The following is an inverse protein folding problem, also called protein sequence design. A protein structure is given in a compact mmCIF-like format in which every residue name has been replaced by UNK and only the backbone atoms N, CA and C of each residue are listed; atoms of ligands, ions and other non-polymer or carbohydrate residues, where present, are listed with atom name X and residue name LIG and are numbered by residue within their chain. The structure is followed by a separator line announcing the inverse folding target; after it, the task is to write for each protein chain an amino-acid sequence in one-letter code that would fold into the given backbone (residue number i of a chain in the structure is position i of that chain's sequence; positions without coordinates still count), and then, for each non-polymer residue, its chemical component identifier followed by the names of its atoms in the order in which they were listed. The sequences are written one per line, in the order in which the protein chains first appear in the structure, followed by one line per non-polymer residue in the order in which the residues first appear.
data_IF_792914067620
#
_entry.id   IF_792914067620
#
_cell.length_a   1.000
_cell.length_b   1.000
_cell.length_c   1.000
_cell.angle_alpha   90.00
_cell.angle_beta   90.00
_cell.angle_gamma   90.00
#
_symmetry.space_group_name_H-M   'P 1'
#
loop_
_entity.id
_entity.type
_entity.pdbx_description
1 polymer ?
#
# COMPACT_ATOMS: atom_id res chain seq x y z
N UNK A 1 1.85 -3.64 66.42
CA UNK A 1 0.05 -3.38 66.04
C UNK A 1 -0.21 -1.97 65.03
N UNK A 2 0.31 -1.51 64.09
CA UNK A 2 -0.02 -0.56 63.51
C UNK A 2 -0.68 -0.75 62.67
N UNK A 3 -2.42 -0.36 61.84
CA UNK A 3 -2.96 0.11 61.12
C UNK A 3 -3.18 0.89 60.80
N UNK A 4 -1.98 1.31 59.54
CA UNK A 4 -2.06 2.19 58.64
C UNK A 4 -3.52 2.15 57.37
N UNK A 5 -4.64 3.08 57.65
CA UNK A 5 -5.58 2.88 56.99
C UNK A 5 -5.31 4.36 55.60
N UNK A 6 -5.34 3.18 54.44
CA UNK A 6 -5.23 4.40 53.63
C UNK A 6 -5.90 5.34 53.18
N UNK A 7 -5.81 6.34 53.06
CA UNK A 7 -7.18 7.41 52.25
C UNK A 7 -7.79 7.17 50.90
N UNK A 8 -8.87 7.09 50.78
CA UNK A 8 -9.72 7.49 49.72
C UNK A 8 -9.45 8.57 49.01
N UNK A 9 -8.68 8.03 47.84
CA UNK A 9 -8.73 9.23 46.72
C UNK A 9 -9.98 9.50 45.65
N UNK A 10 -10.45 10.77 45.96
CA UNK A 10 -11.52 11.36 45.55
C UNK A 10 -11.18 11.19 43.75
N UNK A 11 -12.47 10.86 43.32
CA UNK A 11 -12.36 10.38 41.47
C UNK A 11 -12.82 12.51 41.36
N UNK A 12 -11.57 12.80 40.25
CA UNK A 12 -12.35 14.63 40.11
C UNK A 12 -13.40 14.03 39.35
N UNK A 13 -14.15 14.63 39.06
CA UNK A 13 -15.61 14.83 38.08
C UNK A 13 -14.90 16.22 37.61
N UNK A 14 -14.58 15.98 36.10
CA UNK A 14 -14.80 16.63 34.97
C UNK A 14 -14.80 16.11 33.73
N UNK A 15 -15.67 15.21 32.61
CA UNK A 15 -15.49 14.34 31.83
C UNK A 15 -14.55 15.33 30.53
N UNK A 16 -12.94 15.19 30.17
CA UNK A 16 -12.68 15.03 29.48
C UNK A 16 -12.00 13.75 29.31
N UNK A 17 -13.17 13.16 27.91
CA UNK A 17 -12.83 12.15 27.30
C UNK A 17 -11.74 12.80 26.62
N UNK A 18 -10.04 11.62 27.08
CA UNK A 18 -9.13 11.38 26.63
C UNK A 18 -9.42 10.82 25.37
N UNK A 19 -9.74 11.22 24.22
CA UNK A 19 -9.76 10.78 22.97
C UNK A 19 -8.33 9.80 22.48
N UNK A 20 -8.13 8.85 23.00
CA UNK A 20 -7.19 8.10 22.45
C UNK A 20 -7.15 8.02 21.39
N UNK A 21 -6.03 8.94 20.22
CA UNK A 21 -5.38 8.88 19.00
C UNK A 21 -5.36 7.38 19.02
N UNK A 22 -6.06 6.80 18.13
CA UNK A 22 -6.73 5.56 18.05
C UNK A 22 -5.40 5.32 17.10
N UNK A 23 -4.29 4.86 17.05
CA UNK A 23 -2.90 4.45 16.28
C UNK A 23 -3.44 3.15 15.13
N UNK A 24 -3.37 3.77 14.09
CA UNK A 24 -4.09 2.86 12.96
C UNK A 24 -2.42 2.76 12.20
N UNK A 25 -3.07 1.00 11.74
CA UNK A 25 -1.95 0.57 10.89
C UNK A 25 -2.33 0.16 9.46
N UNK A 26 -1.76 0.79 8.30
CA UNK A 26 -2.36 0.21 7.42
C UNK A 26 -1.93 -1.06 6.89
N UNK A 27 -2.45 -1.91 6.03
CA UNK A 27 -1.91 -3.48 5.78
C UNK A 27 -2.80 -3.17 3.72
N UNK A 28 -1.52 -3.25 2.85
CA UNK A 28 -2.10 -3.15 1.68
C UNK A 28 -1.64 -4.52 0.99
N UNK A 29 -2.61 -5.70 0.58
CA UNK A 29 -2.61 -6.79 -0.21
C UNK A 29 -2.64 -6.45 -1.91
N UNK A 30 -1.87 -7.39 -2.58
CA UNK A 30 -2.27 -7.29 -4.07
C UNK A 30 -3.67 -7.34 -4.51
N UNK A 31 -4.59 -8.05 -4.13
CA UNK A 31 -5.65 -8.90 -4.29
C UNK A 31 -7.00 -8.43 -3.21
N UNK A 32 -8.38 -7.95 -3.88
CA UNK A 32 -9.09 -7.96 -2.68
C UNK A 32 -9.52 -9.66 -1.36
N UNK A 33 -9.31 -10.72 -2.68
CA UNK A 33 -9.41 -11.50 -1.59
C UNK A 33 -8.25 -11.68 -0.32
N UNK A 34 -7.07 -12.03 -0.96
CA UNK A 34 -6.15 -11.88 0.17
C UNK A 34 -6.08 -10.83 1.39
N UNK A 35 -6.32 -9.69 0.48
CA UNK A 35 -7.17 -8.63 1.84
C UNK A 35 -7.96 -9.32 2.49
N UNK A 36 -9.02 -9.64 2.47
CA UNK A 36 -10.03 -10.21 3.17
C UNK A 36 -9.56 -11.32 3.83
N UNK A 37 -8.90 -12.20 3.64
CA UNK A 37 -8.17 -13.24 4.30
C UNK A 37 -7.16 -12.59 5.44
N UNK A 38 -6.58 -11.79 5.32
CA UNK A 38 -5.28 -10.69 6.36
C UNK A 38 -6.38 -10.09 7.28
N UNK A 39 -7.63 -9.19 6.56
CA UNK A 39 -8.52 -8.42 7.72
C UNK A 39 -8.65 -9.26 8.70
N UNK A 40 -9.67 -10.78 8.41
CA UNK A 40 -10.13 -12.01 9.26
C UNK A 40 -9.15 -12.24 10.08
N UNK A 41 -7.81 -12.63 9.46
CA UNK A 41 -6.68 -13.06 10.59
C UNK A 41 -6.45 -12.22 11.68
N UNK A 42 -6.21 -10.92 11.58
CA UNK A 42 -5.81 -9.74 12.12
C UNK A 42 -6.95 -8.86 12.81
N UNK A 43 -8.07 -9.44 12.80
CA UNK A 43 -9.60 -9.28 13.62
C UNK A 43 -10.41 -8.00 13.18
N UNK A 44 -10.17 -7.17 12.00
CA UNK A 44 -10.37 -6.17 11.06
C UNK A 44 -11.87 -6.81 10.51
N UNK A 45 -13.10 -6.54 10.40
CA UNK A 45 -14.19 -7.12 10.79
C UNK A 45 -15.19 -5.89 9.94
N UNK A 46 -15.08 -4.53 10.14
CA UNK A 46 -15.65 -3.64 9.94
C UNK A 46 -16.03 -3.40 8.19
N UNK A 47 -16.68 -3.64 7.09
CA UNK A 47 -16.38 -3.49 5.22
C UNK A 47 -17.07 -2.14 5.14
N UNK A 48 -15.54 -1.42 4.33
CA UNK A 48 -15.80 0.09 3.91
C UNK A 48 -15.73 -0.21 2.55
N UNK A 49 -15.87 0.63 1.52
CA UNK A 49 -15.84 0.76 -0.15
C UNK A 49 -14.40 0.47 -0.17
N UNK A 50 -13.69 -0.53 -0.78
CA UNK A 50 -12.05 -0.50 -1.07
C UNK A 50 -11.22 -0.75 0.16
N UNK A 51 -12.08 -1.16 1.72
CA UNK A 51 -10.92 -1.30 2.71
C UNK A 51 -12.11 -1.64 3.40
N UNK A 52 -11.09 -2.55 4.80
CA UNK A 52 -11.70 -3.21 5.87
C UNK A 52 -11.28 -3.00 7.27
N UNK A 53 -11.81 -2.23 8.34
CA UNK A 53 -11.21 -1.61 9.07
C UNK A 53 -11.69 -2.46 10.56
N UNK A 54 -10.62 -2.06 12.08
CA UNK A 54 -11.11 -3.10 13.10
C UNK A 54 -9.79 -3.28 13.88
N UNK A 55 -10.09 -3.66 14.67
CA UNK A 55 -8.48 -4.51 15.54
C UNK A 55 -7.24 -3.14 15.75
N UNK A 56 -7.29 -2.48 15.28
CA UNK A 56 -6.02 -1.20 15.33
C UNK A 56 -5.67 -1.22 13.24
N UNK A 57 -6.36 -2.06 12.64
CA UNK A 57 -5.46 -2.24 11.35
C UNK A 57 -7.11 -1.71 10.23
N UNK A 58 -6.37 -0.73 9.29
CA UNK A 58 -7.15 -0.28 7.50
C UNK A 58 -6.38 -1.87 7.16
N UNK A 59 -7.32 -2.62 5.92
CA UNK A 59 -6.45 -3.21 5.57
C UNK A 59 -7.54 -2.83 3.52
N UNK A 60 -6.45 -2.85 3.38
CA UNK A 60 -6.90 -2.54 1.79
C UNK A 60 -5.99 -3.57 0.97
N UNK A 61 -6.26 -3.66 -0.46
CA UNK A 61 -5.54 -4.28 -1.19
C UNK A 61 -5.86 -3.26 -2.75
N UNK A 62 -4.66 -3.77 -3.92
CA UNK A 62 -4.06 -3.17 -5.21
C UNK A 62 -5.74 -3.92 -5.93
N UNK A 63 -5.56 -3.56 -6.52
CA UNK A 63 -5.91 -4.29 -8.54
C UNK A 63 -4.97 -4.97 -9.43
N UNK A 64 -4.20 -5.81 -8.84
CA UNK A 64 -2.89 -5.87 -9.39
C UNK A 64 -1.86 -4.51 -9.64
N UNK A 65 -1.72 -3.78 -11.17
CA UNK A 65 -1.00 -3.01 -10.99
C UNK A 65 -1.79 -1.69 -11.06
N UNK A 66 -2.19 -0.44 -10.13
CA UNK A 66 -2.72 0.21 -10.36
C UNK A 66 -2.23 1.52 -11.06
N UNK A 67 -0.46 2.01 -10.89
CA UNK A 67 0.10 2.55 -11.30
C UNK A 67 1.00 2.11 -12.71
N UNK A 68 1.48 2.55 -13.63
CA UNK A 68 2.36 2.33 -14.18
C UNK A 68 3.38 3.33 -15.17
N UNK A 69 4.21 3.52 -15.82
CA UNK A 69 4.87 3.91 -16.20
C UNK A 69 3.98 4.85 -17.54
N UNK A 70 4.54 5.93 -17.51
CA UNK A 70 3.57 7.08 -18.57
C UNK A 70 3.74 6.41 -19.98
N UNK A 71 3.24 6.57 -20.85
CA UNK A 71 3.19 6.36 -22.17
C UNK A 71 4.29 7.20 -23.28
N UNK A 72 4.92 6.83 -24.32
CA UNK A 72 5.52 7.90 -25.11
C UNK A 72 4.92 9.09 -25.57
N UNK A 73 3.82 8.79 -25.47
CA UNK A 73 2.99 10.37 -25.88
C UNK A 73 3.06 11.62 -24.81
N UNK A 74 2.99 11.17 -23.78
CA UNK A 74 2.86 11.42 -22.42
C UNK A 74 4.36 12.70 -22.29
N UNK A 75 5.56 12.52 -22.86
CA UNK A 75 7.00 12.83 -23.08
C UNK A 75 6.96 13.35 -24.43
N UNK A 76 5.93 13.59 -25.42
CA UNK A 76 5.68 14.62 -26.91
C UNK A 76 6.38 13.12 -27.61
N UNK A 77 6.37 12.31 -27.44
CA UNK A 77 6.71 11.13 -28.83
C UNK A 77 5.49 10.64 -29.33
N UNK A 78 4.80 11.63 -30.04
CA UNK A 78 3.64 11.19 -30.73
C UNK A 78 3.42 10.18 -31.95
N UNK A 79 4.88 9.81 -32.36
CA UNK A 79 4.94 8.71 -33.16
C UNK A 79 6.56 8.22 -33.32
N UNK A 80 6.48 7.01 -33.24
CA UNK A 80 7.65 6.40 -33.36
C UNK A 80 8.58 6.47 -35.19
N UNK A 81 9.57 7.43 -34.59
CA UNK A 81 10.51 7.84 -35.87
C UNK A 81 12.06 7.24 -35.50
N UNK A 82 12.92 6.94 -36.26
CA UNK A 82 13.80 6.36 -36.05
C UNK A 82 14.81 6.95 -35.17
N UNK A 83 14.60 8.56 -36.15
CA UNK A 83 15.49 9.53 -35.32
C UNK A 83 14.94 9.96 -33.65
N UNK A 84 14.16 9.20 -33.59
CA UNK A 84 13.75 9.54 -31.78
C UNK A 84 14.15 8.83 -31.26
N UNK A 85 14.57 7.43 -30.96
CA UNK A 85 15.40 6.36 -30.43
C UNK A 85 16.43 6.42 -30.03
N UNK A 86 17.27 6.52 -28.96
CA UNK A 86 16.32 5.42 -27.79
C UNK A 86 15.38 6.69 -27.52
N UNK A 87 14.43 6.38 -27.00
CA UNK A 87 13.05 7.48 -26.17
C UNK A 87 13.53 7.23 -24.95
N UNK A 88 14.54 7.56 -24.15
CA UNK A 88 14.70 7.87 -23.09
C UNK A 88 14.39 8.54 -22.07
N UNK A 89 12.86 8.46 -21.34
CA UNK A 89 12.56 9.50 -20.43
C UNK A 89 13.33 10.24 -18.92
N UNK A 90 13.48 11.13 -19.01
CA UNK A 90 14.24 11.85 -17.70
C UNK A 90 13.44 12.91 -16.74
N UNK A 91 12.70 12.72 -16.11
CA UNK A 91 12.60 11.49 -15.63
C UNK A 91 11.25 10.55 -16.10
N UNK A 92 11.37 9.39 -15.60
CA UNK A 92 10.37 8.66 -16.18
C UNK A 92 8.68 8.82 -14.68
N UNK A 93 7.73 8.84 -15.38
CA UNK A 93 6.67 9.57 -14.80
C UNK A 93 5.95 8.19 -14.51
N UNK A 94 5.34 7.91 -12.87
CA UNK A 94 4.27 7.37 -12.89
C UNK A 94 3.12 7.85 -12.88
N UNK A 95 1.90 7.11 -14.03
CA UNK A 95 0.57 7.44 -14.00
C UNK A 95 -0.21 6.39 -13.45
N UNK A 96 -1.41 6.91 -12.91
CA UNK A 96 -2.21 6.00 -12.78
C UNK A 96 -2.86 4.91 -14.02
N UNK A 97 -3.18 3.72 -14.16
CA UNK A 97 -2.99 2.59 -15.62
C UNK A 97 -3.98 3.27 -15.85
N UNK A 98 -3.94 3.02 -17.35
CA UNK A 98 -4.67 3.40 -18.64
C UNK A 98 -5.14 1.90 -19.29
N UNK A 99 -6.12 2.22 -19.78
CA UNK A 99 -6.51 1.29 -20.91
C UNK A 99 -7.10 1.33 -21.97
N UNK A 100 -6.73 0.91 -22.67
CA UNK A 100 -7.80 0.83 -24.21
C UNK A 100 -8.85 0.99 -24.67
N UNK A 101 -9.51 1.66 -25.11
CA UNK A 101 -10.64 2.28 -25.96
C UNK A 101 -10.75 2.32 -27.06
N UNK A 102 -12.06 2.41 -27.61
CA UNK A 102 -11.82 3.05 -29.18
C UNK A 102 -12.12 4.23 -29.23
N UNK A 103 -11.40 4.92 -28.33
CA UNK A 103 -11.35 6.72 -28.14
C UNK A 103 -9.72 6.89 -28.05
N UNK A 104 -8.87 6.02 -27.94
CA UNK A 104 -7.65 5.65 -27.19
C UNK A 104 -7.42 5.47 -25.98
N UNK A 105 -6.36 5.39 -25.80
CA UNK A 105 -5.81 5.41 -24.18
C UNK A 105 -6.56 5.97 -23.01
N UNK A 106 -7.16 5.79 -21.84
CA UNK A 106 -7.64 6.68 -21.00
C UNK A 106 -7.70 5.54 -19.77
N UNK A 107 -7.61 6.96 -18.51
CA UNK A 107 -7.39 6.23 -17.47
C UNK A 107 -8.52 4.93 -16.71
N UNK A 108 -7.56 4.11 -16.17
CA UNK A 108 -8.97 3.08 -15.74
C UNK A 108 -9.73 4.05 -14.27
N UNK A 109 -10.97 3.95 -14.31
CA UNK A 109 -11.39 4.47 -13.43
C UNK A 109 -11.42 3.66 -11.73
N UNK A 110 -11.59 2.18 -12.36
CA UNK A 110 -11.48 1.14 -11.48
C UNK A 110 -9.98 1.67 -10.16
N UNK A 111 -9.05 1.44 -11.44
CA UNK A 111 -7.36 1.61 -10.25
C UNK A 111 -7.80 3.14 -10.11
N UNK A 112 -8.25 3.97 -10.91
CA UNK A 112 -8.09 6.18 -10.29
C UNK A 112 -8.69 5.78 -8.67
N UNK A 113 -10.00 5.17 -8.75
CA UNK A 113 -10.92 5.00 -7.51
C UNK A 113 -10.08 4.27 -6.42
N UNK A 114 -9.51 3.23 -6.89
CA UNK A 114 -9.02 2.37 -5.68
C UNK A 114 -7.81 2.32 -5.60
N UNK A 115 -7.06 3.46 -6.23
CA UNK A 115 -5.95 4.47 -5.82
C UNK A 115 -5.80 5.22 -4.63
N UNK A 116 -7.14 5.93 -4.70
CA UNK A 116 -7.78 7.13 -4.00
C UNK A 116 -8.00 6.75 -2.52
N UNK A 117 -8.35 5.50 -2.30
CA UNK A 117 -9.05 4.59 -1.35
C UNK A 117 -7.58 4.77 -0.20
N UNK A 118 -6.55 3.69 -1.45
CA UNK A 118 -5.48 3.51 -1.02
C UNK A 118 -4.85 4.94 -0.18
N UNK A 119 -4.92 6.20 -0.94
CA UNK A 119 -4.21 7.25 -0.33
C UNK A 119 -4.89 7.37 0.62
N UNK A 120 -6.42 7.57 0.86
CA UNK A 120 -6.84 8.04 2.27
C UNK A 120 -6.96 6.84 3.27
N UNK A 121 -6.24 5.56 3.33
CA UNK A 121 -6.00 4.89 4.15
C UNK A 121 -4.63 4.56 4.34
N UNK A 122 -3.42 5.15 3.63
CA UNK A 122 -2.41 5.89 4.34
C UNK A 122 -2.20 6.92 5.21
N UNK A 123 -3.05 8.35 4.60
CA UNK A 123 -3.08 8.93 5.10
C UNK A 123 -3.33 8.83 6.84
N UNK A 124 -4.49 8.28 7.00
CA UNK A 124 -5.24 7.73 7.98
C UNK A 124 -4.18 7.12 9.03
N UNK A 125 -3.51 6.15 8.58
CA UNK A 125 -2.75 5.51 9.43
C UNK A 125 -1.33 5.83 10.16
N UNK A 126 -0.59 5.32 11.04
CA UNK A 126 0.60 5.81 11.36
C UNK A 126 1.81 5.41 10.74
N UNK A 127 1.72 3.66 10.48
CA UNK A 127 2.65 3.30 9.64
C UNK A 127 2.07 1.94 8.57
N UNK A 128 2.65 1.34 7.56
CA UNK A 128 2.31 0.48 6.75
C UNK A 128 2.88 -0.69 7.10
N UNK A 129 2.47 -2.01 6.88
CA UNK A 129 2.42 -2.97 6.49
C UNK A 129 2.51 -3.65 4.98
N UNK A 130 3.21 -4.06 4.23
CA UNK A 130 3.25 -4.29 2.82
C UNK A 130 2.89 -5.75 2.42
N UNK A 131 2.32 -5.95 2.14
CA UNK A 131 0.93 -7.74 2.04
C UNK A 131 1.12 -7.76 0.45
N UNK A 132 1.77 -7.34 -0.55
CA UNK A 132 1.60 -7.67 -1.85
C UNK A 132 2.54 -8.82 -2.08
N UNK A 133 2.19 -9.59 -2.98
CA UNK A 133 3.05 -10.91 -2.92
C UNK A 133 4.33 -10.96 -2.69
N UNK A 134 4.75 -12.22 -2.44
CA UNK A 134 6.16 -12.03 -2.17
C UNK A 134 7.56 -12.27 -3.38
N UNK A 135 7.36 -11.12 -4.05
CA UNK A 135 8.33 -11.38 -5.17
C UNK A 135 8.76 -9.68 -6.06
N UNK A 136 9.80 -9.74 -6.94
CA UNK A 136 9.82 -8.47 -7.76
C UNK A 136 8.78 -8.01 -8.17
N UNK A 137 7.51 -8.91 -8.41
CA UNK A 137 6.15 -7.96 -9.16
C UNK A 137 5.36 -7.05 -8.00
N UNK A 138 5.47 -7.96 -6.71
CA UNK A 138 4.89 -7.92 -5.68
C UNK A 138 5.11 -6.26 -4.78
N UNK A 139 6.42 -6.37 -5.04
CA UNK A 139 7.44 -5.10 -4.55
C UNK A 139 6.68 -3.87 -5.50
N UNK A 140 6.65 -3.86 -6.92
CA UNK A 140 7.04 -3.12 -7.91
C UNK A 140 5.90 -2.48 -7.62
N UNK A 141 4.61 -3.48 -7.51
CA UNK A 141 2.79 -2.26 -7.32
C UNK A 141 3.00 -2.14 -6.26
N UNK A 142 3.70 -1.82 -4.76
CA UNK A 142 3.17 -1.41 -4.06
C UNK A 142 3.95 -0.15 -4.32
N UNK A 143 5.66 -0.45 -4.55
CA UNK A 143 6.52 1.57 -4.36
C UNK A 143 6.17 2.12 -5.20
N UNK A 144 5.89 1.49 -6.16
CA UNK A 144 5.22 2.41 -7.72
C UNK A 144 3.79 3.19 -7.14
N UNK A 145 2.76 2.70 -5.99
CA UNK A 145 1.78 3.18 -5.84
C UNK A 145 2.30 4.20 -4.40
N UNK A 146 3.27 3.86 -3.86
CA UNK A 146 3.73 4.45 -2.61
C UNK A 146 4.56 5.88 -3.19
N UNK A 147 5.08 5.17 -3.51
CA UNK A 147 5.53 7.11 -4.74
C UNK A 147 4.82 7.67 -5.49
N UNK A 148 4.02 7.05 -6.18
CA UNK A 148 3.19 7.91 -7.14
C UNK A 148 1.95 8.75 -5.87
N UNK A 149 1.47 8.08 -4.55
CA UNK A 149 0.86 9.20 -3.71
C UNK A 149 1.72 10.02 -2.92
N UNK A 150 3.44 9.76 -3.14
CA UNK A 150 3.89 11.22 -2.49
C UNK A 150 3.79 10.43 -0.80
N UNK A 151 3.83 9.19 -0.62
CA UNK A 151 4.06 8.83 0.55
C UNK A 151 5.28 8.70 1.29
N UNK A 152 5.12 9.44 2.94
CA UNK A 152 6.51 8.91 3.16
C UNK A 152 6.57 8.23 4.58
N UNK A 153 5.35 7.45 4.96
CA UNK A 153 5.42 7.12 6.30
C UNK A 153 6.12 5.31 6.12
N UNK A 154 6.70 5.24 7.01
CA UNK A 154 7.21 4.11 7.57
C UNK A 154 6.56 2.75 7.07
N UNK A 155 7.32 1.74 6.71
CA UNK A 155 6.73 0.83 6.43
C UNK A 155 7.24 -0.68 6.40
N UNK A 156 6.61 -1.55 6.78
CA UNK A 156 7.42 -3.64 7.25
C UNK A 156 6.81 -4.26 6.04
N UNK A 157 7.77 -4.82 5.44
CA UNK A 157 6.95 -6.22 4.71
C UNK A 157 6.53 -7.26 5.96
N UNK A 158 5.44 -7.71 5.11
CA UNK A 158 4.78 -9.29 5.39
C UNK A 158 5.06 -10.11 4.32
N UNK A 159 5.97 -10.65 4.72
CA UNK A 159 6.63 -12.01 3.68
C UNK A 159 6.09 -13.03 4.09
N UNK A 160 5.03 -13.87 3.36
CA UNK A 160 4.48 -15.13 3.74
C UNK A 160 4.34 -16.15 2.39
N UNK A 161 4.56 -17.15 2.53
CA UNK A 161 4.60 -18.65 1.32
C UNK A 161 3.07 -19.22 1.07
N UNK A 162 2.83 -19.07 1.69
CA UNK A 162 1.11 -19.08 1.83
C UNK A 162 0.22 -18.28 2.30
N UNK A 163 -1.26 -18.50 1.72
CA UNK A 163 -2.26 -18.18 2.51
C UNK A 163 -3.28 -18.52 3.58
N UNK A 164 -2.45 -19.55 3.92
CA UNK A 164 -3.13 -20.37 5.58
C UNK A 164 -3.13 -18.83 6.84
N UNK A 165 -4.19 -19.37 7.71
CA UNK A 165 -4.18 -18.58 8.82
C UNK A 165 -2.42 -18.39 9.76
N UNK A 166 -2.22 -19.53 10.06
CA UNK A 166 -1.29 -19.88 10.28
C UNK A 166 0.22 -18.78 9.78
N UNK A 167 0.34 -19.41 8.58
CA UNK A 167 0.80 -18.37 7.57
C UNK A 167 1.14 -16.91 7.85
N UNK A 168 -0.02 -16.28 7.70
CA UNK A 168 -0.43 -15.12 7.96
C UNK A 168 0.35 -14.41 9.12
N UNK A 169 -0.31 -15.25 10.44
CA UNK A 169 -0.14 -14.90 11.62
C UNK A 169 1.50 -14.93 12.03
N UNK A 170 2.10 -16.18 11.35
CA UNK A 170 3.35 -16.25 11.65
C UNK A 170 4.10 -14.77 10.61
N UNK A 171 3.83 -14.49 9.56
CA UNK A 171 4.45 -13.57 9.39
C UNK A 171 4.23 -12.20 9.63
N UNK A 172 2.73 -12.01 10.48
CA UNK A 172 2.42 -10.69 11.38
C UNK A 172 3.51 -10.77 11.88
N UNK A 173 3.77 -12.01 13.23
CA UNK A 173 4.73 -11.65 14.31
C UNK A 173 6.18 -11.44 13.60
N UNK A 174 6.44 -11.80 12.75
CA UNK A 174 8.19 -11.35 12.10
C UNK A 174 7.86 -10.80 10.87
N UNK A 175 7.18 -9.00 11.18
CA UNK A 175 7.39 -8.31 10.08
C UNK A 175 8.88 -7.88 9.50
N UNK A 176 9.35 -7.84 8.63
CA UNK A 176 10.41 -7.50 7.85
C UNK A 176 11.22 -5.68 7.65
N UNK A 177 12.26 -5.53 7.81
CA UNK A 177 12.03 -4.03 7.44
C UNK A 177 11.95 -3.44 5.74
N UNK A 178 11.27 -2.37 5.14
CA UNK A 178 10.86 -2.24 4.35
C UNK A 178 12.58 -2.55 3.45
N UNK A 179 13.82 -1.44 3.88
CA UNK A 179 14.52 -1.68 2.94
C UNK A 179 15.41 -2.56 2.76
N UNK A 180 14.92 -4.06 3.24
CA UNK A 180 15.70 -5.16 3.23
C UNK A 180 15.12 -5.41 1.93
N UNK A 181 13.92 -4.87 1.24
CA UNK A 181 13.87 -5.22 -0.29
C UNK A 181 13.79 -4.14 -0.90
N UNK A 182 15.02 -3.17 -0.99
CA UNK A 182 15.24 -1.95 -1.64
C UNK A 182 15.81 -2.55 -3.11
N UNK A 183 17.03 -3.20 -2.87
CA UNK A 183 17.29 -4.25 -4.23
C UNK A 183 16.48 -4.95 -5.16
N UNK A 184 15.66 -5.85 -4.23
CA UNK A 184 14.31 -6.40 -5.16
C UNK A 184 13.74 -5.12 -5.95
N UNK A 185 13.74 -4.25 -5.25
CA UNK A 185 12.26 -3.22 -5.95
C UNK A 185 13.41 -3.17 -7.09
N UNK A 186 14.32 -2.48 -6.97
CA UNK A 186 15.39 -1.89 -8.21
C UNK A 186 16.00 -2.41 -9.15
N UNK A 187 16.04 -3.64 -8.89
CA UNK A 187 15.83 -4.66 -9.99
C UNK A 187 14.76 -4.72 -11.16
N UNK A 188 13.57 -4.81 -10.08
CA UNK A 188 11.81 -5.27 -10.69
C UNK A 188 11.96 -3.79 -11.70
N UNK A 189 11.79 -2.47 -11.11
CA UNK A 189 11.86 -1.04 -11.75
C UNK A 189 12.71 -0.77 -12.55
N UNK A 190 14.02 -1.46 -12.76
CA UNK A 190 14.74 -1.33 -13.84
C UNK A 190 14.42 -2.21 -15.09
N UNK A 191 14.00 -3.32 -14.74
CA UNK A 191 13.59 -3.92 -15.53
C UNK A 191 12.21 -3.52 -16.38
N UNK A 192 10.88 -3.04 -15.56
CA UNK A 192 10.26 -2.29 -16.09
C UNK A 192 10.24 -1.25 -17.04
N UNK A 193 11.32 -0.06 -17.31
CA UNK A 193 11.90 0.62 -17.72
C UNK A 193 12.79 -0.13 -18.36
N UNK A 194 13.49 -0.46 -18.37
CA UNK A 194 13.91 -1.70 -20.14
C UNK A 194 12.99 -2.06 -20.98
N UNK A 195 11.91 -3.07 -20.10
CA UNK A 195 10.70 -3.31 -20.98
C UNK A 195 10.02 -2.27 -21.77
N UNK A 196 10.00 -0.96 -21.22
CA UNK A 196 9.30 -0.02 -21.71
C UNK A 196 10.29 0.95 -22.64
N UNK A 197 11.89 0.63 -22.85
CA UNK A 197 12.28 1.56 -23.92
C UNK A 197 12.45 0.08 -24.93
N UNK A 198 12.21 -1.46 -24.81
CA UNK A 198 12.25 -1.99 -26.23
C UNK A 198 11.06 -2.53 -27.45
#
# INVERSE_FOLDING_TARGET
MYNRRFPFHRTPASGKRLDFIRIMIAIIAEKPSVGQDIARVVGATEKKDGYIVGNGYMVTWALGHLVSLALPDTYGYTRTVAEDLPMIPDPFRLVVRQVRTDRGMVTDIAAGRQLKVIGEVFAGCESIIVATDAGREGELIFRWIYSHLGCTKLFKRLWFSSLTDEAIRKGMADLREGYEYDSLYAAADSRAKADWLG
#
